data_IF_045640136577
#
_entry.id   IF_045640136577
#
_cell.length_a   1.000
_cell.length_b   1.000
_cell.length_c   1.000
_cell.angle_alpha   90.00
_cell.angle_beta   90.00
_cell.angle_gamma   90.00
#
_symmetry.space_group_name_H-M   'P 1'
#
loop_
_entity.id
_entity.type
_entity.pdbx_description
1 polymer ?
#
# COMPACT_ATOMS: atom_id res chain seq x y z
N UNK A 1 27.93 -1.63 -15.95
CA UNK A 1 29.17 -1.15 -14.69
C UNK A 1 28.91 -1.27 -13.31
N UNK A 2 27.87 -1.60 -12.88
CA UNK A 2 27.64 -1.57 -11.43
C UNK A 2 28.39 -2.41 -10.97
N UNK A 3 27.56 -4.01 -11.87
CA UNK A 3 27.81 -5.78 -11.36
C UNK A 3 28.90 -6.00 -11.84
N UNK A 4 29.84 -5.34 -12.48
CA UNK A 4 31.10 -5.60 -12.58
C UNK A 4 31.91 -5.11 -11.19
N UNK A 5 31.85 -3.88 -11.05
CA UNK A 5 32.45 -3.00 -9.95
C UNK A 5 32.23 -4.08 -8.36
N UNK A 6 30.86 -4.80 -8.37
CA UNK A 6 30.11 -5.45 -7.21
C UNK A 6 31.17 -6.53 -7.52
N UNK A 7 31.28 -7.63 -8.77
CA UNK A 7 31.88 -8.88 -8.70
C UNK A 7 33.92 -8.36 -7.85
N UNK A 8 33.98 -7.37 -8.32
CA UNK A 8 35.67 -6.82 -8.29
C UNK A 8 35.58 -6.71 -6.58
N UNK A 9 34.64 -5.91 -5.96
CA UNK A 9 34.48 -5.70 -4.69
C UNK A 9 34.30 -7.05 -3.87
N UNK A 10 33.69 -7.93 -4.31
CA UNK A 10 33.57 -9.10 -3.74
C UNK A 10 34.78 -9.74 -3.85
N UNK A 11 35.81 -10.07 -3.89
CA UNK A 11 37.29 -10.20 -3.98
C UNK A 11 38.00 -9.86 -2.96
N UNK A 12 37.57 -8.75 -2.07
CA UNK A 12 38.29 -8.39 -1.33
C UNK A 12 37.31 -8.26 0.19
N UNK A 13 38.36 -8.71 1.41
CA UNK A 13 37.56 -8.83 2.84
C UNK A 13 37.34 -7.00 2.97
N UNK A 14 36.22 -7.51 4.22
CA UNK A 14 35.63 -6.31 4.58
C UNK A 14 36.60 -5.73 5.46
N UNK A 15 36.90 -4.21 5.36
CA UNK A 15 37.68 -3.55 5.97
C UNK A 15 37.04 -3.64 7.79
N UNK A 16 36.16 -3.48 8.15
CA UNK A 16 35.35 -3.69 9.35
C UNK A 16 34.35 -4.78 9.23
N UNK A 17 34.15 -5.68 10.61
CA UNK A 17 33.20 -6.89 10.70
C UNK A 17 33.45 -8.14 10.05
N UNK A 18 32.73 -8.96 10.19
CA UNK A 18 32.88 -10.49 9.93
C UNK A 18 32.97 -10.64 8.24
N UNK A 19 31.54 -10.01 8.12
CA UNK A 19 30.61 -10.30 6.37
C UNK A 19 30.91 -9.29 5.76
N UNK A 20 30.99 -9.25 4.04
CA UNK A 20 30.55 -8.20 3.33
C UNK A 20 29.63 -8.63 2.93
N UNK A 21 27.96 -7.66 2.93
CA UNK A 21 26.38 -7.74 3.10
C UNK A 21 26.33 -6.87 1.51
N UNK A 22 25.99 -8.00 0.71
CA UNK A 22 25.40 -7.18 -0.88
C UNK A 22 24.03 -7.12 -0.55
N UNK A 23 23.31 -5.92 -0.64
CA UNK A 23 21.91 -5.91 -0.68
C UNK A 23 21.55 -5.54 -2.06
N UNK A 24 20.50 -6.71 -3.09
CA UNK A 24 20.16 -6.06 -4.28
C UNK A 24 18.80 -5.79 -4.00
N UNK A 25 18.29 -4.53 -4.39
CA UNK A 25 16.66 -4.20 -3.93
C UNK A 25 16.36 -4.71 -5.63
N UNK A 26 15.01 -5.38 -5.69
CA UNK A 26 14.31 -4.89 -7.00
C UNK A 26 15.46 -5.71 -7.67
N UNK A 27 15.60 -6.98 -7.48
CA UNK A 27 16.88 -8.09 -7.95
C UNK A 27 15.81 -8.65 -9.51
N UNK A 28 14.90 -8.53 -9.58
CA UNK A 28 14.04 -8.88 -10.85
C UNK A 28 14.71 -7.80 -12.08
N UNK A 29 15.09 -6.52 -11.75
CA UNK A 29 14.96 -5.79 -12.51
C UNK A 29 16.56 -6.01 -13.39
N UNK A 30 17.24 -6.81 -12.31
CA UNK A 30 18.76 -6.87 -13.37
C UNK A 30 18.52 -8.12 -14.74
N UNK A 31 19.10 -7.57 -15.68
CA UNK A 31 19.48 -8.10 -16.80
C UNK A 31 19.73 -9.53 -16.67
N UNK A 32 20.09 -10.34 -17.28
CA UNK A 32 20.19 -11.64 -17.77
C UNK A 32 21.78 -11.53 -18.15
N UNK A 33 22.64 -10.62 -18.72
CA UNK A 33 23.77 -10.49 -18.49
C UNK A 33 24.45 -10.34 -17.37
N UNK A 34 23.70 -9.56 -16.27
CA UNK A 34 24.18 -9.12 -15.46
C UNK A 34 23.93 -10.22 -14.49
N UNK A 35 22.74 -10.87 -14.25
CA UNK A 35 22.58 -12.17 -13.66
C UNK A 35 24.01 -13.53 -14.12
N UNK A 36 24.07 -13.91 -15.16
CA UNK A 36 25.02 -14.28 -15.87
C UNK A 36 26.36 -14.36 -15.33
N UNK A 37 26.86 -12.75 -15.28
CA UNK A 37 28.00 -12.24 -14.57
C UNK A 37 28.35 -12.69 -12.46
N UNK A 38 26.80 -12.51 -12.32
CA UNK A 38 26.78 -12.97 -10.89
C UNK A 38 26.88 -14.56 -10.70
N UNK A 39 26.49 -15.34 -11.39
CA UNK A 39 26.24 -16.52 -11.01
C UNK A 39 27.38 -17.00 -10.56
N UNK A 40 28.52 -17.17 -10.73
CA UNK A 40 29.86 -18.08 -10.41
C UNK A 40 30.29 -17.81 -8.88
N UNK A 41 29.94 -16.23 -8.90
CA UNK A 41 29.93 -15.73 -7.29
C UNK A 41 28.98 -15.85 -6.47
N UNK A 42 27.48 -16.45 -6.73
CA UNK A 42 26.52 -16.92 -6.43
C UNK A 42 26.72 -18.09 -5.61
N UNK A 43 27.32 -19.01 -6.58
CA UNK A 43 27.12 -20.60 -6.51
C UNK A 43 28.17 -20.92 -5.81
N UNK A 44 29.32 -19.87 -5.58
CA UNK A 44 30.81 -20.37 -4.70
C UNK A 44 30.98 -18.79 -3.91
N UNK A 45 30.52 -18.63 -3.08
CA UNK A 45 30.38 -17.38 -2.60
C UNK A 45 31.43 -17.29 -1.93
N UNK A 46 32.58 -16.31 -1.46
CA UNK A 46 33.59 -16.74 -0.69
C UNK A 46 32.99 -16.61 0.87
N UNK A 47 33.61 -16.89 1.67
CA UNK A 47 33.23 -17.20 3.14
C UNK A 47 32.92 -16.02 3.73
N UNK A 48 33.65 -14.48 3.92
CA UNK A 48 32.96 -13.49 3.96
C UNK A 48 32.26 -12.68 3.21
N UNK A 49 31.79 -12.88 2.24
CA UNK A 49 30.38 -12.63 1.72
C UNK A 49 29.04 -13.39 1.62
N UNK A 50 27.89 -12.53 1.60
CA UNK A 50 26.69 -12.61 1.64
C UNK A 50 26.10 -11.47 0.48
N UNK A 51 24.99 -12.74 0.45
CA UNK A 51 23.88 -11.95 -0.95
C UNK A 51 22.58 -11.85 -0.17
N UNK A 52 22.16 -10.71 -0.29
CA UNK A 52 20.28 -10.40 -0.43
C UNK A 52 19.82 -10.13 -1.49
N UNK A 53 18.83 -10.98 -1.83
CA UNK A 53 18.28 -10.44 -3.09
C UNK A 53 16.46 -10.31 -2.42
N UNK A 54 16.02 -8.65 -2.84
CA UNK A 54 15.21 -8.33 -1.97
C UNK A 54 14.17 -8.31 -3.84
N UNK A 55 12.99 -8.67 -3.57
CA UNK A 55 12.19 -8.38 -5.08
C UNK A 55 10.35 -8.69 -4.54
N UNK A 56 9.56 -8.20 -5.50
CA UNK A 56 8.58 -8.80 -5.58
C UNK A 56 7.83 -9.26 -6.91
N UNK A 57 8.64 -9.98 -7.99
CA UNK A 57 8.43 -10.32 -8.40
C UNK A 57 9.53 -11.95 -8.96
N UNK A 58 9.16 -12.49 -7.80
CA UNK A 58 10.09 -13.62 -8.12
C UNK A 58 10.50 -14.94 -8.92
N UNK A 59 9.09 -15.25 -9.75
CA UNK A 59 9.04 -15.98 -11.34
C UNK A 59 10.26 -15.23 -12.30
N UNK A 60 10.38 -13.82 -12.19
CA UNK A 60 11.49 -13.19 -13.50
C UNK A 60 13.24 -13.32 -12.92
N UNK A 61 13.31 -14.11 -11.87
CA UNK A 61 14.39 -14.80 -11.25
C UNK A 61 14.85 -16.04 -11.79
N UNK A 62 16.31 -15.94 -12.19
CA UNK A 62 16.54 -17.44 -12.78
C UNK A 62 16.54 -17.99 -11.56
N UNK A 63 15.78 -19.45 -12.41
CA UNK A 63 15.75 -20.73 -11.37
C UNK A 63 16.76 -21.25 -10.65
N UNK A 64 18.14 -21.14 -11.09
CA UNK A 64 19.84 -21.23 -11.19
C UNK A 64 20.30 -20.54 -9.56
N UNK A 65 19.72 -19.22 -9.73
CA UNK A 65 19.75 -18.31 -8.38
C UNK A 65 18.33 -18.50 -7.58
N UNK A 66 17.18 -18.78 -7.38
CA UNK A 66 16.37 -19.10 -6.70
C UNK A 66 16.73 -20.37 -6.25
N UNK A 67 17.20 -21.16 -6.46
CA UNK A 67 17.24 -22.43 -6.10
C UNK A 67 18.87 -22.79 -5.05
N UNK A 68 19.54 -21.58 -4.73
CA UNK A 68 20.87 -21.48 -3.88
C UNK A 68 20.38 -20.56 -2.89
N UNK A 69 19.28 -19.66 -2.98
CA UNK A 69 19.35 -18.97 -1.92
C UNK A 69 18.16 -19.46 -0.90
N UNK A 70 18.20 -19.25 0.69
CA UNK A 70 17.32 -19.54 1.11
C UNK A 70 15.88 -18.45 1.18
N UNK A 71 14.57 -18.84 1.29
CA UNK A 71 14.12 -17.70 0.76
C UNK A 71 12.70 -17.80 2.09
N UNK A 72 12.83 -15.93 2.14
CA UNK A 72 11.69 -15.48 3.11
C UNK A 72 11.00 -14.66 2.68
N UNK A 73 9.58 -15.02 2.83
CA UNK A 73 8.05 -14.20 2.07
C UNK A 73 7.90 -13.01 3.43
N UNK A 74 7.54 -12.29 2.83
CA UNK A 74 7.41 -10.91 3.57
C UNK A 74 5.48 -11.43 3.09
N UNK A 75 4.46 -10.57 4.25
CA UNK A 75 3.46 -11.06 3.74
C UNK A 75 2.87 -9.34 4.42
N UNK A 76 1.60 -8.69 3.66
CA UNK A 76 0.75 -7.81 3.56
C UNK A 76 0.82 -7.43 5.48
N UNK A 77 1.29 -6.17 5.97
CA UNK A 77 0.76 -6.03 7.29
C UNK A 77 -0.90 -6.06 7.48
N UNK A 78 -1.39 -6.33 8.69
CA UNK A 78 -2.91 -6.29 8.98
C UNK A 78 -2.75 -4.40 9.03
N UNK A 79 -4.43 -4.22 8.56
CA UNK A 79 -4.58 -2.65 8.81
C UNK A 79 -4.61 -2.09 10.46
N UNK A 80 -5.07 -3.28 11.35
CA UNK A 80 -4.74 -2.97 12.39
C UNK A 80 -3.22 -2.55 13.32
N UNK A 81 -2.70 -3.57 12.28
CA UNK A 81 -0.99 -3.16 13.61
C UNK A 81 -0.56 -1.90 12.75
N UNK A 82 -0.71 -1.84 11.41
CA UNK A 82 -0.26 -0.40 10.85
C UNK A 82 -1.02 0.68 11.64
N UNK A 83 -2.27 0.70 12.02
CA UNK A 83 -2.65 1.90 12.52
C UNK A 83 -2.01 2.20 13.78
N UNK A 84 -1.88 0.95 14.61
CA UNK A 84 -1.06 0.75 16.42
C UNK A 84 0.01 1.55 16.11
N UNK A 85 0.73 1.26 14.67
CA UNK A 85 2.12 1.43 14.57
C UNK A 85 1.92 3.24 14.26
N UNK A 86 1.11 3.86 13.19
CA UNK A 86 1.18 5.01 13.19
C UNK A 86 0.68 5.92 14.77
N UNK A 87 -0.03 5.27 15.27
CA UNK A 87 -0.74 5.92 16.15
C UNK A 87 0.73 6.11 17.26
N UNK A 88 1.81 5.32 17.59
CA UNK A 88 3.38 4.68 18.40
C UNK A 88 3.67 5.98 17.84
N UNK A 89 3.70 6.43 16.33
CA UNK A 89 4.62 7.40 15.85
C UNK A 89 4.41 8.70 15.66
N UNK A 90 2.79 9.00 16.52
CA UNK A 90 1.99 10.49 16.01
C UNK A 90 2.55 10.07 17.78
N UNK A 91 2.76 9.35 18.89
CA UNK A 91 2.94 9.46 20.38
C UNK A 91 3.93 9.98 20.23
N UNK A 92 5.32 9.65 19.67
CA UNK A 92 6.59 9.64 19.63
C UNK A 92 7.26 11.04 18.91
N UNK A 93 6.21 11.53 18.33
CA UNK A 93 6.68 12.43 17.20
C UNK A 93 5.99 13.73 18.12
N UNK A 94 4.98 13.51 18.48
CA UNK A 94 4.35 14.72 19.52
C UNK A 94 2.97 15.56 18.96
N UNK A 95 2.31 14.99 17.82
CA UNK A 95 0.78 15.47 16.92
C UNK A 95 -0.03 14.72 17.22
N UNK A 96 -1.11 15.14 17.64
CA UNK A 96 -2.49 13.61 17.81
C UNK A 96 -2.76 13.54 16.30
N UNK A 97 -3.28 11.83 16.55
CA UNK A 97 -4.24 11.70 15.66
C UNK A 97 -5.12 10.57 15.85
N UNK A 98 -6.04 11.03 15.67
CA UNK A 98 -7.83 10.28 15.55
C UNK A 98 -7.62 8.89 15.29
N UNK A 99 -7.93 7.69 16.34
CA UNK A 99 -7.76 6.38 16.07
C UNK A 99 -8.51 5.92 14.60
N UNK A 100 -9.84 6.79 14.14
CA UNK A 100 -10.75 6.71 12.96
C UNK A 100 -9.63 7.21 11.78
N UNK A 101 -8.63 8.20 11.66
CA UNK A 101 -7.92 8.63 10.54
C UNK A 101 -6.87 7.64 10.90
N UNK A 102 -6.45 7.14 11.76
CA UNK A 102 -5.00 6.24 11.68
C UNK A 102 -5.64 4.61 10.75
N UNK A 103 -7.25 4.55 10.74
CA UNK A 103 -7.22 3.39 10.49
C UNK A 103 -7.43 3.78 9.28
N UNK A 104 -8.03 4.47 8.55
CA UNK A 104 -8.39 5.32 7.48
C UNK A 104 -6.85 4.96 6.04
N UNK A 105 -5.81 6.04 7.07
CA UNK A 105 -4.32 5.89 6.99
C UNK A 105 -4.15 3.74 6.15
N UNK A 106 -4.26 3.42 7.31
CA UNK A 106 -4.22 2.03 7.34
C UNK A 106 -4.81 0.90 6.07
N UNK A 107 -5.58 1.05 6.01
CA UNK A 107 -6.61 0.86 4.71
C UNK A 107 -6.20 1.01 3.53
N UNK A 108 -5.94 2.11 3.22
CA UNK A 108 -5.70 3.29 2.03
C UNK A 108 -3.93 2.02 1.46
N UNK A 109 -3.20 2.40 2.58
CA UNK A 109 -2.26 1.59 2.73
C UNK A 109 -1.55 0.21 2.22
N UNK A 110 -3.36 -0.58 1.99
CA UNK A 110 -3.29 -1.91 1.59
C UNK A 110 -1.95 -3.05 2.32
N UNK A 111 -1.41 -2.63 3.15
CA UNK A 111 -0.14 -3.56 3.62
C UNK A 111 1.06 -2.71 4.11
N UNK A 112 1.08 -1.85 3.51
CA UNK A 112 2.20 -1.31 2.79
C UNK A 112 2.48 -0.16 4.21
N UNK A 113 3.78 -0.08 5.23
CA UNK A 113 3.59 0.38 6.13
C UNK A 113 4.73 2.08 5.79
N UNK A 114 5.35 1.92 5.10
CA UNK A 114 6.19 2.60 4.58
C UNK A 114 5.20 3.94 3.34
N UNK A 115 4.32 3.26 2.96
CA UNK A 115 3.10 4.16 2.04
C UNK A 115 2.20 4.54 3.05
N UNK A 116 1.83 4.22 4.55
CA UNK A 116 1.74 4.19 5.65
C UNK A 116 1.49 5.53 6.72
N UNK A 117 3.20 6.01 6.92
CA UNK A 117 4.03 6.66 6.77
C UNK A 117 4.12 7.70 6.47
N UNK A 118 4.23 7.25 4.85
CA UNK A 118 4.54 8.37 3.89
C UNK A 118 3.08 9.61 4.38
N UNK A 119 1.88 8.77 4.01
CA UNK A 119 0.90 9.56 4.57
C UNK A 119 0.32 9.90 5.18
N UNK A 120 0.89 9.82 6.54
CA UNK A 120 0.86 9.92 8.24
C UNK A 120 1.53 11.37 8.00
N UNK A 121 2.69 11.46 7.30
CA UNK A 121 3.93 12.54 7.51
C UNK A 121 3.43 13.93 6.56
N UNK A 122 2.18 13.29 5.46
CA UNK A 122 1.77 14.65 4.57
C UNK A 122 0.48 15.42 5.58
N UNK A 123 -0.39 14.54 5.88
CA UNK A 123 -1.06 14.49 6.99
C UNK A 123 -0.27 15.68 8.06
N UNK A 124 0.50 15.51 8.72
CA UNK A 124 1.25 16.62 9.94
C UNK A 124 1.83 17.42 9.46
N UNK A 125 2.06 17.65 8.23
CA UNK A 125 2.10 18.85 7.55
C UNK A 125 0.81 19.33 7.21
N UNK A 126 0.12 19.00 7.08
CA UNK A 126 -1.18 20.05 6.64
C UNK A 126 -2.07 20.01 8.00
N UNK A 127 -2.26 19.62 8.84
CA UNK A 127 -3.22 19.85 10.10
C UNK A 127 -2.46 20.59 10.97
N UNK A 128 -3.53 21.48 11.78
CA UNK A 128 -3.30 22.59 12.64
C UNK A 128 -3.15 22.54 13.94
N UNK A 129 -2.98 20.65 14.28
CA UNK A 129 -3.12 19.88 15.61
C UNK A 129 -3.69 18.60 15.17
N UNK A 130 -4.47 18.03 15.61
CA UNK A 130 -4.93 16.71 15.35
C UNK A 130 -5.33 16.28 14.01
N UNK A 131 -4.79 15.35 13.67
CA UNK A 131 -4.85 14.62 12.46
C UNK A 131 -6.12 13.83 12.47
N UNK A 132 -7.49 14.25 11.72
CA UNK A 132 -8.55 13.71 11.80
C UNK A 132 -8.53 12.82 10.62
N UNK A 133 -10.15 12.14 10.38
CA UNK A 133 -10.14 11.45 9.17
C UNK A 133 -10.71 12.25 8.08
N UNK A 134 -10.98 13.85 8.13
CA UNK A 134 -11.15 14.69 7.14
C UNK A 134 -9.87 15.42 6.67
N UNK A 135 -8.84 15.68 7.26
CA UNK A 135 -7.51 15.73 6.96
C UNK A 135 -6.84 14.70 6.37
N UNK A 136 -7.23 13.55 6.04
CA UNK A 136 -6.96 12.06 5.82
C UNK A 136 -7.46 12.30 4.32
N UNK A 137 -8.48 12.25 4.20
CA UNK A 137 -9.64 12.43 2.71
C UNK A 137 -9.73 13.00 2.28
N UNK A 138 -8.88 14.60 2.52
CA UNK A 138 -8.52 15.35 1.85
C UNK A 138 -7.22 15.39 1.19
N UNK A 139 -6.00 14.61 1.59
CA UNK A 139 -4.74 14.63 1.24
C UNK A 139 -5.27 13.49 0.06
N UNK A 140 -5.46 12.02 0.28
CA UNK A 140 -6.11 11.35 -0.61
C UNK A 140 -6.77 11.69 -1.31
N UNK A 141 -7.09 12.40 -1.52
CA UNK A 141 -8.49 12.73 -2.53
C UNK A 141 -9.70 11.78 -2.52
N UNK A 142 -9.97 11.13 -1.49
CA UNK A 142 -11.22 10.18 -1.17
C UNK A 142 -12.13 11.02 -1.80
N UNK A 143 -13.26 10.41 -2.45
CA UNK A 143 -14.42 10.90 -2.37
C UNK A 143 -15.27 10.38 -1.52
N UNK A 144 -15.66 11.37 -0.67
CA UNK A 144 -16.88 11.48 0.47
C UNK A 144 -18.25 10.17 -0.02
N UNK A 145 -18.19 10.55 1.34
CA UNK A 145 -19.02 8.50 1.12
C UNK A 145 -20.84 9.47 0.71
N UNK A 146 -20.93 10.50 0.98
CA UNK A 146 -22.04 11.53 0.57
C UNK A 146 -22.49 11.25 -0.58
N UNK A 147 -20.90 11.88 -1.44
CA UNK A 147 -20.86 12.19 -2.68
C UNK A 147 -21.30 10.70 -3.56
N UNK A 148 -20.59 9.84 -2.77
CA UNK A 148 -20.96 8.24 -3.07
C UNK A 148 -22.56 7.75 -3.20
N UNK A 149 -22.82 8.03 -2.32
CA UNK A 149 -24.36 7.53 -2.07
C UNK A 149 -25.40 8.58 -3.02
N UNK A 150 -25.37 9.73 -3.24
CA UNK A 150 -25.98 10.57 -4.11
C UNK A 150 -25.38 10.41 -6.03
N UNK A 151 -24.66 9.88 -5.92
CA UNK A 151 -23.84 9.59 -7.58
C UNK A 151 -24.67 8.21 -7.38
N UNK A 152 -24.87 7.16 -6.66
CA UNK A 152 -25.57 5.73 -7.02
C UNK A 152 -27.20 6.04 -6.75
N UNK A 153 -27.29 6.51 -6.37
CA UNK A 153 -28.89 7.26 -6.35
C UNK A 153 -29.25 7.74 -7.51
N UNK A 154 -28.46 8.54 -7.91
CA UNK A 154 -28.54 9.43 -9.27
C UNK A 154 -28.78 8.15 -10.35
N UNK A 155 -27.93 7.22 -10.32
CA UNK A 155 -27.15 5.77 -10.93
C UNK A 155 -28.72 5.10 -11.64
N UNK A 156 -29.33 4.85 -10.01
CA UNK A 156 -30.34 3.99 -9.49
C UNK A 156 -31.60 4.51 -10.67
N UNK A 157 -31.75 6.05 -10.61
CA UNK A 157 -32.98 6.70 -11.04
C UNK A 157 -32.49 7.00 -12.35
N UNK A 158 -31.97 6.76 -13.12
CA UNK A 158 -30.98 6.72 -14.55
C UNK A 158 -31.04 8.28 -14.99
N UNK A 159 -30.53 9.07 -13.83
CA UNK A 159 -30.63 10.61 -13.94
C UNK A 159 -29.29 10.64 -14.75
N UNK A 160 -29.11 10.50 -16.09
CA UNK A 160 -27.82 10.82 -16.70
C UNK A 160 -27.52 12.59 -16.63
N UNK A 161 -28.09 13.22 -16.62
CA UNK A 161 -27.24 14.46 -16.11
C UNK A 161 -26.74 14.66 -15.38
N UNK A 162 -27.42 14.29 -14.23
CA UNK A 162 -26.82 14.67 -12.87
C UNK A 162 -25.64 13.91 -12.37
N UNK A 163 -25.77 12.76 -12.89
CA UNK A 163 -24.60 12.06 -13.20
C UNK A 163 -23.07 12.81 -13.52
N UNK A 164 -23.69 13.00 -14.75
CA UNK A 164 -22.07 14.32 -15.62
C UNK A 164 -21.85 15.50 -14.74
N UNK A 165 -23.00 16.02 -13.58
CA UNK A 165 -22.99 17.15 -12.73
C UNK A 165 -21.76 16.51 -11.85
N UNK A 166 -21.88 15.50 -11.23
CA UNK A 166 -21.10 14.90 -10.20
C UNK A 166 -19.81 14.78 -11.14
N UNK A 167 -19.76 13.84 -11.71
CA UNK A 167 -18.48 13.59 -12.63
C UNK A 167 -17.71 14.88 -12.51
N UNK A 168 -18.52 15.96 -13.43
CA UNK A 168 -17.27 17.07 -13.60
C UNK A 168 -17.38 18.05 -12.35
N UNK A 169 -18.01 17.89 -11.27
CA UNK A 169 -17.93 18.90 -10.08
C UNK A 169 -16.30 18.34 -9.29
N UNK A 170 -16.53 16.92 -9.33
CA UNK A 170 -15.36 16.24 -8.83
C UNK A 170 -13.94 16.65 -9.75
N UNK A 171 -14.22 16.43 -10.76
CA UNK A 171 -12.60 16.61 -11.90
C UNK A 171 -12.51 17.84 -11.44
N UNK A 172 -13.25 19.16 -11.21
CA UNK A 172 -13.08 20.51 -11.26
C UNK A 172 -12.28 21.43 -10.01
N UNK A 173 -13.09 19.86 -8.87
CA UNK A 173 -12.17 20.30 -7.19
C UNK A 173 -11.11 19.24 -7.67
N UNK A 174 -10.33 19.04 -8.46
CA UNK A 174 -8.99 18.16 -8.60
C UNK A 174 -9.07 16.89 -8.11
N UNK A 175 -10.15 16.23 -8.18
CA UNK A 175 -9.84 14.50 -8.07
C UNK A 175 -9.33 14.11 -9.26
N UNK A 176 -8.56 12.78 -9.04
CA UNK A 176 -8.18 11.81 -10.36
C UNK A 176 -9.71 11.19 -10.64
N UNK A 177 -9.90 10.70 -11.70
CA UNK A 177 -10.69 10.06 -12.54
C UNK A 177 -10.53 8.39 -12.06
N UNK A 178 -9.44 8.00 -11.78
CA UNK A 178 -9.12 6.24 -11.28
C UNK A 178 -9.68 5.98 -10.06
N UNK A 179 -9.09 7.61 -9.21
CA UNK A 179 -9.49 7.22 -7.61
C UNK A 179 -11.75 7.56 -7.30
N UNK A 180 -11.75 8.34 -8.08
CA UNK A 180 -13.16 8.35 -8.34
C UNK A 180 -14.05 6.27 -8.86
N UNK A 181 -13.33 6.24 -9.70
CA UNK A 181 -13.67 4.67 -9.87
C UNK A 181 -13.68 4.04 -8.94
N UNK A 182 -12.17 3.98 -8.57
CA UNK A 182 -11.84 2.60 -7.08
C UNK A 182 -12.31 3.03 -6.25
N UNK A 183 -13.29 3.96 -5.43
CA UNK A 183 -14.34 4.50 -4.42
C UNK A 183 -15.09 3.93 -5.15
N UNK A 184 -15.78 3.95 -6.31
CA UNK A 184 -16.79 3.68 -6.62
C UNK A 184 -17.40 2.10 -6.36
N UNK A 185 -16.06 1.67 -7.34
CA UNK A 185 -16.22 -0.29 -7.42
C UNK A 185 -15.95 -0.85 -5.56
N UNK A 186 -15.68 -0.21 -4.76
CA UNK A 186 -15.35 -0.73 -3.48
C UNK A 186 -16.66 -0.43 -2.80
N UNK A 187 -17.28 0.97 -3.23
CA UNK A 187 -18.83 1.11 -1.92
C UNK A 187 -19.42 -0.02 -3.31
N UNK A 188 -19.41 -0.30 -4.07
CA UNK A 188 -20.29 -1.31 -4.84
C UNK A 188 -20.60 -2.89 -4.22
N UNK A 189 -18.73 -3.07 -4.35
CA UNK A 189 -18.28 -4.53 -4.09
C UNK A 189 -18.92 -4.65 -2.16
N UNK A 190 -18.93 -3.90 -1.49
CA UNK A 190 -19.39 -3.32 0.19
C UNK A 190 -20.75 -4.05 0.00
N UNK A 191 -21.47 -3.11 -1.10
CA UNK A 191 -22.85 -3.70 -1.19
C UNK A 191 -23.60 -4.99 -1.23
N UNK A 192 -22.75 -5.26 -2.32
CA UNK A 192 -22.65 -6.67 -2.93
C UNK A 192 -22.51 -7.79 -1.75
N UNK A 193 -21.33 -7.42 -1.16
CA UNK A 193 -21.04 -8.46 0.28
C UNK A 193 -21.72 -8.38 1.34
N UNK A 194 -22.24 -7.31 1.37
CA UNK A 194 -23.37 -6.87 2.52
C UNK A 194 -24.60 -7.43 2.16
N UNK A 195 -25.01 -7.73 1.13
CA UNK A 195 -26.50 -8.50 0.60
C UNK A 195 -26.22 -9.56 0.80
N UNK A 196 -24.84 -10.31 0.11
CA UNK A 196 -24.94 -11.90 -0.19
C UNK A 196 -24.41 -12.66 1.14
N UNK A 197 -23.41 -12.13 1.98
CA UNK A 197 -23.25 -12.28 3.08
C UNK A 197 -22.81 -11.41 4.25
N UNK A 198 -23.67 -11.56 4.89
CA UNK A 198 -23.94 -10.27 6.22
C UNK A 198 -23.17 -10.27 7.14
N UNK A 199 -22.57 -11.64 7.68
CA UNK A 199 -21.82 -12.02 8.78
C UNK A 199 -20.49 -11.81 8.27
N UNK A 200 -19.80 -11.35 6.91
CA UNK A 200 -18.63 -11.81 6.70
C UNK A 200 -17.71 -10.66 7.09
N UNK A 201 -16.17 -11.19 7.65
CA UNK A 201 -15.64 -10.23 8.61
C UNK A 201 -14.98 -9.39 7.42
N UNK A 202 -15.09 -9.28 5.64
CA UNK A 202 -14.73 -8.46 4.92
C UNK A 202 -15.44 -7.04 4.92
N UNK A 203 -16.49 -7.16 5.98
CA UNK A 203 -17.36 -6.00 6.03
C UNK A 203 -17.03 -5.56 7.49
N UNK A 204 -16.13 -5.84 8.05
CA UNK A 204 -16.21 -4.97 9.55
C UNK A 204 -14.81 -4.20 8.66
N UNK A 205 -14.33 -4.13 7.72
CA UNK A 205 -12.75 -3.54 7.31
C UNK A 205 -13.87 -2.73 6.71
N UNK A 206 -14.71 -2.62 6.04
CA UNK A 206 -15.38 -1.24 5.53
C UNK A 206 -16.46 -0.81 6.56
N UNK A 207 -16.62 -1.33 7.52
CA UNK A 207 -17.89 -0.95 8.43
C UNK A 207 -17.58 0.12 9.01
N UNK A 208 -15.77 -0.17 9.60
CA UNK A 208 -14.95 1.31 10.12
C UNK A 208 -15.78 2.30 9.48
N UNK A 209 -15.83 2.42 8.61
CA UNK A 209 -15.98 3.55 7.05
C UNK A 209 -17.74 3.42 7.26
N UNK A 210 -18.36 2.44 7.47
CA UNK A 210 -19.58 2.03 7.20
C UNK A 210 -20.69 1.92 8.29
N UNK A 211 -20.93 2.51 9.07
CA UNK A 211 -21.74 2.27 10.46
C UNK A 211 -22.74 2.76 10.34
N UNK A 212 -23.43 3.89 9.20
CA UNK A 212 -24.59 3.72 9.13
C UNK A 212 -25.44 3.71 7.88
N UNK A 213 -25.06 2.41 7.14
CA UNK A 213 -25.69 2.08 5.95
C UNK A 213 -26.93 1.15 6.44
N UNK A 214 -28.17 2.13 7.31
CA UNK A 214 -29.64 1.65 7.23
C UNK A 214 -30.08 1.22 5.98
N UNK A 215 -29.91 0.05 4.97
CA UNK A 215 -30.94 -0.41 4.06
C UNK A 215 -32.33 -0.23 4.62
N UNK A 216 -33.20 0.29 3.67
CA UNK A 216 -34.41 0.54 4.11
C UNK A 216 -34.92 -0.61 3.81
N UNK A 217 -35.62 -1.31 5.09
CA UNK A 217 -36.25 -2.86 4.54
C UNK A 217 -37.20 -2.57 3.40
N UNK A 218 -37.35 -2.76 2.54
CA UNK A 218 -38.58 -3.09 1.77
C UNK A 218 -39.64 -4.27 2.07
N UNK A 219 -40.78 -3.64 2.72
CA UNK A 219 -42.04 -4.42 3.29
C UNK A 219 -42.45 -4.99 1.59
#
# INVERSE_FOLDING_TARGET
DEVRALRESVKFMPVEGRKKVFIIDEAHMLTTEAWNALLKTIEEPPAHVMFIFATTEIEKLPVTIVSRCQRYTFRRITSDDIAQRLSYVAEKEGFGLDSAAAQLIAVHADGGLRDALSILDQCAGMATGTITPQVVEELIGLVSKEWIIHFLNALRNGDGPQLLSYIHDALAEGRDATQIMEALIQHVRALLVGKVAPDADELKVYAVSYTHLTLPTTS
#
